data_IF_640515370616
#
_entry.id   IF_640515370616
#
_cell.length_a   1.000
_cell.length_b   1.000
_cell.length_c   1.000
_cell.angle_alpha   90.00
_cell.angle_beta   90.00
_cell.angle_gamma   90.00
#
_symmetry.space_group_name_H-M   'P 1'
#
loop_
_entity.id
_entity.type
_entity.pdbx_description
1 polymer ?
#
# COMPACT_ATOMS: atom_id res chain seq x y z
N UNK A 1 -15.12 -23.56 -23.76
CA UNK A 1 -15.48 -22.82 -22.52
C UNK A 1 -17.27 -22.81 -22.70
N UNK A 2 -18.00 -22.56 -21.46
CA UNK A 2 -19.43 -22.44 -21.30
C UNK A 2 -20.21 -21.30 -21.84
N UNK A 3 -20.22 -20.98 -22.84
CA UNK A 3 -20.60 -19.57 -23.65
C UNK A 3 -21.80 -19.36 -22.55
N UNK A 4 -23.05 -20.24 -21.94
CA UNK A 4 -24.02 -20.08 -21.76
C UNK A 4 -23.40 -18.48 -19.95
N UNK A 5 -22.41 -19.23 -19.04
CA UNK A 5 -22.06 -18.62 -17.81
C UNK A 5 -22.10 -17.04 -18.15
N UNK A 6 -21.78 -16.48 -18.93
CA UNK A 6 -21.87 -14.78 -19.21
C UNK A 6 -22.82 -14.36 -19.54
N UNK A 7 -23.90 -15.40 -20.01
CA UNK A 7 -25.03 -14.59 -20.08
C UNK A 7 -26.15 -15.07 -19.16
N UNK A 8 -25.59 -16.00 -18.04
CA UNK A 8 -26.29 -15.70 -16.92
C UNK A 8 -27.02 -14.76 -15.83
N UNK A 9 -27.65 -14.21 -15.06
CA UNK A 9 -28.02 -13.00 -14.42
C UNK A 9 -27.10 -12.83 -13.55
N UNK A 10 -26.25 -11.55 -13.04
CA UNK A 10 -25.90 -11.16 -11.74
C UNK A 10 -26.33 -11.79 -10.51
N UNK A 11 -27.86 -11.09 -10.80
CA UNK A 11 -28.81 -11.35 -9.36
C UNK A 11 -28.63 -12.29 -9.07
N UNK A 12 -28.16 -14.05 -9.60
CA UNK A 12 -28.17 -15.11 -8.75
C UNK A 12 -27.04 -15.64 -7.94
N UNK A 13 -26.15 -14.65 -8.07
CA UNK A 13 -24.52 -14.57 -7.28
C UNK A 13 -25.05 -13.47 -6.04
N UNK A 14 -25.97 -12.50 -6.43
CA UNK A 14 -25.94 -10.93 -5.14
C UNK A 14 -26.96 -12.09 -4.45
N UNK A 15 -28.38 -12.77 -5.10
CA UNK A 15 -28.73 -13.12 -3.99
C UNK A 15 -28.59 -14.53 -3.08
N UNK A 16 -27.54 -15.15 -3.76
CA UNK A 16 -26.93 -15.92 -2.92
C UNK A 16 -26.01 -15.43 -1.71
N UNK A 17 -25.10 -14.63 -2.58
CA UNK A 17 -24.03 -13.42 -1.57
C UNK A 17 -24.68 -12.76 -0.44
N UNK A 18 -26.34 -12.37 -0.22
CA UNK A 18 -27.13 -11.46 0.41
C UNK A 18 -27.67 -12.71 1.20
N UNK A 19 -28.30 -13.56 1.06
CA UNK A 19 -28.95 -14.73 1.76
C UNK A 19 -27.86 -15.17 3.02
N UNK A 20 -26.42 -15.57 2.45
CA UNK A 20 -25.27 -16.63 2.88
C UNK A 20 -24.77 -15.03 4.15
N UNK A 21 -24.40 -13.82 3.96
CA UNK A 21 -24.29 -12.64 4.46
C UNK A 21 -25.30 -12.43 5.47
N UNK A 22 -26.69 -12.51 4.66
CA UNK A 22 -27.78 -12.24 6.38
C UNK A 22 -27.58 -13.37 6.98
N UNK A 23 -27.74 -14.55 6.64
CA UNK A 23 -27.78 -15.78 8.02
C UNK A 23 -26.57 -15.68 8.68
N UNK A 24 -25.48 -15.04 8.87
CA UNK A 24 -24.43 -14.64 9.87
C UNK A 24 -24.66 -13.29 10.75
N UNK A 25 -25.33 -12.54 10.70
CA UNK A 25 -26.03 -10.85 11.22
C UNK A 25 -26.41 -11.06 12.47
N UNK A 26 -27.21 -12.46 12.94
CA UNK A 26 -27.34 -12.60 14.06
C UNK A 26 -27.50 -13.89 14.53
N UNK A 27 -27.14 -13.59 16.02
CA UNK A 27 -26.88 -14.84 16.74
C UNK A 27 -27.94 -16.22 16.41
N UNK A 28 -28.99 -15.89 16.42
CA UNK A 28 -30.08 -17.18 15.98
C UNK A 28 -29.91 -17.26 14.95
N UNK A 29 -29.82 -16.90 13.76
CA UNK A 29 -29.75 -17.44 12.38
C UNK A 29 -28.13 -17.75 12.78
N UNK A 30 -27.30 -17.36 12.84
CA UNK A 30 -26.08 -17.98 13.04
C UNK A 30 -25.95 -19.53 13.28
N UNK A 31 -26.72 -19.85 14.53
CA UNK A 31 -27.13 -20.92 15.00
C UNK A 31 -27.93 -21.97 14.21
N UNK A 32 -28.81 -21.41 13.52
CA UNK A 32 -29.41 -22.03 12.93
C UNK A 32 -28.64 -22.61 11.56
N UNK A 33 -27.47 -22.70 11.11
CA UNK A 33 -26.74 -23.02 9.89
C UNK A 33 -26.18 -24.35 10.76
N UNK A 34 -26.20 -24.24 11.86
CA UNK A 34 -25.71 -25.67 12.52
C UNK A 34 -26.27 -26.92 11.47
N UNK A 35 -25.05 -28.29 11.65
CA UNK A 35 -24.65 -29.13 10.24
C UNK A 35 -25.32 -28.48 8.88
N UNK A 36 -25.20 -27.57 8.28
CA UNK A 36 -25.38 -27.06 6.51
C UNK A 36 -24.00 -27.41 6.27
N UNK A 37 -23.58 -28.42 5.07
CA UNK A 37 -22.58 -27.93 4.26
C UNK A 37 -22.68 -26.96 2.92
N UNK A 38 -21.71 -25.75 3.14
CA UNK A 38 -21.71 -24.77 2.08
C UNK A 38 -20.78 -25.01 1.43
N UNK A 39 -19.92 -26.23 1.13
CA UNK A 39 -18.59 -26.28 0.35
C UNK A 39 -18.90 -26.21 -0.77
N UNK A 40 -20.07 -26.32 -1.36
CA UNK A 40 -19.85 -26.12 -2.87
C UNK A 40 -20.26 -24.42 -3.17
N UNK A 41 -20.74 -23.47 -1.98
CA UNK A 41 -21.05 -22.37 -2.06
C UNK A 41 -19.48 -21.88 -1.90
N UNK A 42 -18.70 -22.49 -1.03
CA UNK A 42 -17.52 -21.90 -1.02
C UNK A 42 -16.55 -22.03 -2.27
N UNK A 43 -16.84 -22.89 -2.59
CA UNK A 43 -16.07 -23.49 -4.18
C UNK A 43 -16.59 -22.02 -5.49
N UNK A 44 -17.97 -22.25 -5.21
CA UNK A 44 -18.51 -21.27 -6.27
C UNK A 44 -18.12 -19.82 -6.07
N UNK A 45 -17.56 -18.98 -4.79
CA UNK A 45 -17.21 -17.94 -4.81
C UNK A 45 -16.13 -18.29 -4.55
N UNK A 46 -15.16 -18.91 -4.92
CA UNK A 46 -13.52 -19.35 -5.17
C UNK A 46 -13.41 -18.74 -6.72
N UNK A 47 -14.00 -19.64 -6.95
CA UNK A 47 -14.09 -19.69 -8.84
C UNK A 47 -14.30 -18.51 -9.51
N UNK A 48 -16.02 -17.90 -8.92
CA UNK A 48 -15.93 -16.83 -10.01
C UNK A 48 -14.91 -15.44 -9.33
N UNK A 49 -14.09 -15.71 -7.96
CA UNK A 49 -13.04 -14.57 -7.66
C UNK A 49 -12.04 -14.64 -8.44
N UNK A 50 -11.96 -16.31 -9.21
CA UNK A 50 -10.33 -16.51 -9.85
C UNK A 50 -9.74 -15.40 -10.91
N UNK A 51 -9.07 -15.16 -11.37
CA UNK A 51 -8.40 -14.48 -12.39
C UNK A 51 -9.10 -14.97 -13.70
N UNK A 52 -9.68 -16.15 -13.91
CA UNK A 52 -10.27 -17.16 -15.15
C UNK A 52 -10.90 -16.64 -15.37
N UNK A 53 -12.34 -16.80 -13.92
CA UNK A 53 -13.42 -16.10 -14.22
C UNK A 53 -13.53 -14.89 -13.61
N UNK A 54 -13.60 -13.98 -13.10
CA UNK A 54 -13.35 -12.23 -12.45
C UNK A 54 -14.35 -11.94 -14.04
N UNK A 55 -13.68 -11.87 -14.90
CA UNK A 55 -14.44 -11.50 -16.53
C UNK A 55 -16.11 -11.30 -16.25
N UNK A 56 -16.56 -12.94 -15.55
CA UNK A 56 -17.70 -13.29 -15.42
C UNK A 56 -18.87 -12.74 -14.86
N UNK A 57 -18.20 -11.98 -13.33
CA UNK A 57 -19.04 -11.04 -13.17
C UNK A 57 -18.14 -9.64 -12.98
N UNK A 58 -19.02 -8.47 -13.76
CA UNK A 58 -18.78 -7.13 -14.17
C UNK A 58 -18.78 -6.34 -13.36
N UNK A 59 -19.84 -6.54 -11.86
CA UNK A 59 -20.12 -5.40 -11.31
C UNK A 59 -18.82 -5.66 -9.85
N UNK A 60 -18.40 -4.84 -9.72
CA UNK A 60 -17.31 -4.66 -8.77
C UNK A 60 -17.67 -4.47 -7.56
N UNK A 61 -18.72 -3.91 -7.67
CA UNK A 61 -20.06 -4.14 -5.82
C UNK A 61 -20.38 -5.75 -5.61
N UNK A 62 -20.77 -6.57 -6.52
CA UNK A 62 -20.74 -8.06 -6.60
C UNK A 62 -19.75 -8.67 -6.35
N UNK A 63 -18.50 -8.09 -7.26
CA UNK A 63 -17.36 -9.47 -6.42
C UNK A 63 -16.42 -9.20 -5.24
N UNK A 64 -17.39 -7.47 -4.80
CA UNK A 64 -16.69 -6.77 -3.44
C UNK A 64 -17.81 -8.21 -2.12
N UNK A 65 -19.00 -8.26 -2.61
CA UNK A 65 -19.70 -9.29 -1.79
C UNK A 65 -19.33 -10.51 -1.71
N UNK A 66 -18.68 -11.23 -3.05
CA UNK A 66 -18.07 -12.47 -2.72
C UNK A 66 -17.08 -12.40 -1.88
N UNK A 67 -15.85 -11.39 -1.42
CA UNK A 67 -15.08 -11.21 -0.53
C UNK A 67 -15.53 -11.34 0.77
N UNK A 68 -16.80 -10.33 1.03
CA UNK A 68 -17.73 -10.71 2.36
C UNK A 68 -18.18 -12.09 2.46
N UNK A 69 -18.78 -12.90 1.65
CA UNK A 69 -18.99 -14.31 2.18
C UNK A 69 -17.96 -14.79 2.67
N UNK A 70 -16.52 -15.17 1.74
CA UNK A 70 -15.46 -15.39 2.58
C UNK A 70 -15.04 -14.90 4.05
N UNK A 71 -15.12 -13.52 3.95
CA UNK A 71 -14.97 -13.18 5.43
C UNK A 71 -16.19 -13.51 6.27
N UNK A 72 -17.60 -13.16 6.17
CA UNK A 72 -18.31 -13.25 7.36
C UNK A 72 -18.89 -14.51 7.15
N UNK A 73 -18.42 -15.83 6.75
CA UNK A 73 -18.54 -17.57 6.95
C UNK A 73 -17.42 -17.95 7.05
N UNK A 74 -16.14 -18.20 5.96
CA UNK A 74 -15.28 -18.72 6.26
C UNK A 74 -14.33 -18.36 6.91
N UNK A 75 -13.48 -17.22 7.09
CA UNK A 75 -12.90 -16.65 8.46
C UNK A 75 -12.59 -17.09 9.62
N UNK A 76 -11.76 -18.01 10.16
CA UNK A 76 -12.28 -18.37 11.79
C UNK A 76 -11.81 -16.92 12.36
N UNK A 77 -12.10 -17.34 13.60
CA UNK A 77 -11.39 -16.04 14.71
C UNK A 77 -11.09 -14.65 14.10
N UNK A 78 -12.55 -14.28 13.91
CA UNK A 78 -12.25 -12.81 13.20
C UNK A 78 -11.97 -11.73 14.36
N UNK A 79 -11.98 -11.20 14.36
CA UNK A 79 -11.58 -9.87 15.50
C UNK A 79 -12.63 -9.04 15.88
N UNK A 80 -13.72 -8.85 15.01
CA UNK A 80 -14.93 -8.08 14.86
C UNK A 80 -15.57 -9.30 15.97
N UNK A 81 -16.75 -8.46 16.41
CA UNK A 81 -17.60 -8.94 17.39
C UNK A 81 -18.75 -9.90 16.58
N UNK A 82 -18.76 -10.26 15.37
CA UNK A 82 -19.52 -11.21 14.73
C UNK A 82 -19.81 -12.22 15.02
N UNK A 83 -21.46 -13.26 15.26
CA UNK A 83 -21.98 -14.12 15.68
C UNK A 83 -21.23 -15.28 15.00
N UNK A 84 -20.44 -15.98 15.84
CA UNK A 84 -19.63 -17.13 15.92
C UNK A 84 -20.79 -17.81 14.19
N UNK A 85 -20.43 -18.16 13.10
CA UNK A 85 -20.34 -19.23 12.45
C UNK A 85 -20.48 -20.52 12.68
N UNK A 86 -21.00 -21.59 13.13
CA UNK A 86 -20.75 -23.09 13.08
C UNK A 86 -19.87 -23.97 12.91
N UNK A 87 -18.85 -24.40 13.12
CA UNK A 87 -17.64 -25.35 12.58
C UNK A 87 -18.38 -25.74 11.19
N UNK A 88 -20.02 -26.33 11.16
CA UNK A 88 -20.45 -27.67 10.43
C UNK A 88 -20.32 -26.46 8.95
N UNK A 89 -20.26 -25.69 8.85
CA UNK A 89 -19.84 -24.45 7.82
C UNK A 89 -18.99 -24.24 7.43
N UNK A 90 -17.78 -23.38 8.38
CA UNK A 90 -17.03 -23.21 7.90
C UNK A 90 -15.79 -24.31 7.49
N UNK A 91 -15.92 -25.45 8.07
CA UNK A 91 -14.71 -26.56 7.70
C UNK A 91 -15.09 -27.92 6.81
N UNK A 92 -14.36 -28.24 6.02
CA UNK A 92 -13.96 -29.25 5.40
C UNK A 92 -14.37 -30.72 6.45
N UNK A 93 -15.43 -31.51 6.24
CA UNK A 93 -15.69 -32.75 6.41
C UNK A 93 -14.99 -33.66 6.39
N UNK A 94 -14.47 -33.65 5.10
CA UNK A 94 -13.79 -34.20 4.20
C UNK A 94 -12.20 -34.29 4.47
N UNK A 95 -11.74 -33.13 4.82
CA UNK A 95 -10.49 -32.79 5.58
C UNK A 95 -10.51 -32.69 6.95
N UNK A 96 -11.30 -33.54 7.91
CA UNK A 96 -11.16 -34.05 9.31
C UNK A 96 -11.56 -32.34 9.96
N UNK A 97 -12.21 -31.87 9.37
CA UNK A 97 -12.31 -30.30 9.81
C UNK A 97 -11.75 -29.31 10.43
N UNK A 98 -10.87 -29.43 8.70
CA UNK A 98 -9.97 -28.07 8.75
C UNK A 98 -11.15 -26.84 7.74
N UNK A 99 -10.63 -25.80 8.25
CA UNK A 99 -11.42 -24.62 7.38
C UNK A 99 -10.83 -24.68 5.76
N UNK A 100 -12.28 -24.69 4.72
CA UNK A 100 -12.47 -24.12 3.79
C UNK A 100 -11.47 -23.77 3.27
N UNK A 101 -10.89 -22.67 4.02
CA UNK A 101 -10.00 -21.88 3.43
C UNK A 101 -8.51 -22.38 3.41
N UNK A 102 -8.21 -23.15 3.62
CA UNK A 102 -7.09 -24.22 4.12
C UNK A 102 -7.35 -25.31 3.15
N UNK A 103 -8.11 -26.15 3.14
CA UNK A 103 -8.37 -26.99 2.98
C UNK A 103 -8.86 -27.39 1.64
N UNK A 104 -9.16 -26.70 0.82
CA UNK A 104 -10.11 -27.19 -0.48
C UNK A 104 -8.50 -26.77 -1.56
N UNK A 105 -8.65 -27.53 -2.31
CA UNK A 105 -7.94 -27.53 -3.47
C UNK A 105 -7.53 -26.31 -4.69
N UNK A 106 -9.03 -25.69 -5.06
CA UNK A 106 -9.07 -24.48 -5.49
C UNK A 106 -8.69 -23.59 -4.80
N UNK A 107 -9.29 -23.52 -3.48
CA UNK A 107 -8.87 -22.22 -2.74
C UNK A 107 -6.96 -21.95 -2.47
N UNK A 108 -6.15 -23.12 -1.85
CA UNK A 108 -4.94 -23.10 -1.91
C UNK A 108 -4.56 -22.57 -3.20
N UNK A 109 -4.63 -23.00 -4.65
CA UNK A 109 -4.29 -22.13 -5.66
C UNK A 109 -4.20 -21.28 -6.08
N UNK A 110 -5.39 -20.34 -6.44
CA UNK A 110 -5.82 -19.51 -7.00
C UNK A 110 -6.76 -18.42 -5.79
N UNK A 111 -6.62 -18.40 -4.50
CA UNK A 111 -7.34 -17.56 -3.66
C UNK A 111 -6.48 -16.55 -3.65
N UNK A 112 -5.48 -16.49 -2.97
CA UNK A 112 -4.50 -15.83 -2.23
C UNK A 112 -4.04 -14.77 -3.88
N UNK A 113 -4.17 -14.76 -5.05
CA UNK A 113 -4.17 -13.98 -5.90
C UNK A 113 -5.14 -13.06 -6.48
N UNK A 114 -6.69 -14.12 -6.20
CA UNK A 114 -7.97 -13.37 -6.33
C UNK A 114 -8.39 -12.49 -5.42
N UNK A 115 -7.81 -12.73 -4.36
CA UNK A 115 -8.00 -11.46 -3.10
C UNK A 115 -7.36 -10.24 -3.52
N UNK A 116 -5.90 -10.82 -3.84
CA UNK A 116 -5.02 -9.26 -4.27
C UNK A 116 -5.45 -8.30 -5.44
N UNK A 117 -6.23 -8.93 -6.49
CA UNK A 117 -7.19 -8.49 -7.49
C UNK A 117 -8.19 -8.08 -6.98
N UNK A 118 -8.70 -8.75 -6.19
CA UNK A 118 -10.19 -8.12 -5.56
C UNK A 118 -10.14 -6.89 -5.03
N UNK A 119 -9.08 -7.08 -4.14
CA UNK A 119 -8.30 -5.17 -3.58
C UNK A 119 -8.19 -4.46 -4.12
N UNK A 120 -7.03 -4.59 -5.24
CA UNK A 120 -7.25 -3.31 -6.39
C UNK A 120 -8.73 -3.14 -6.41
N UNK A 121 -9.68 -4.10 -7.68
CA UNK A 121 -10.68 -3.74 -8.09
C UNK A 121 -11.64 -3.19 -7.06
N UNK A 122 -11.62 -3.54 -5.84
CA UNK A 122 -12.97 -2.24 -4.45
C UNK A 122 -12.09 -0.75 -4.76
N UNK A 123 -11.49 -0.78 -5.74
CA UNK A 123 -11.31 0.66 -5.64
C UNK A 123 -12.53 1.40 -6.60
N UNK A 124 -12.65 1.07 -7.25
CA UNK A 124 -14.19 1.14 -8.40
C UNK A 124 -15.36 1.14 -7.89
N UNK A 125 -15.00 0.96 -5.75
CA UNK A 125 -16.65 0.59 -5.51
C UNK A 125 -16.72 2.12 -4.76
N UNK A 126 -17.96 2.11 -4.07
CA UNK A 126 -18.34 3.78 -3.38
C UNK A 126 -17.21 3.84 -1.95
N UNK A 127 -16.83 5.04 -1.48
CA UNK A 127 -15.98 5.55 -0.77
C UNK A 127 -15.89 4.64 0.37
N UNK A 128 -17.30 4.79 1.08
CA UNK A 128 -17.11 3.80 2.33
C UNK A 128 -17.16 2.37 2.39
N UNK A 129 -17.73 1.90 1.47
CA UNK A 129 -17.69 0.07 0.80
C UNK A 129 -16.11 -0.09 0.78
N UNK A 130 -15.56 0.35 -0.23
CA UNK A 130 -14.32 0.39 -0.50
C UNK A 130 -13.18 0.08 0.80
N UNK A 131 -13.51 1.15 1.81
CA UNK A 131 -12.63 0.65 3.15
C UNK A 131 -13.19 -0.17 3.43
N UNK A 132 -14.35 -0.70 3.65
CA UNK A 132 -14.96 -1.86 4.40
C UNK A 132 -14.23 -3.31 3.89
N UNK A 133 -14.58 -3.43 2.68
CA UNK A 133 -14.37 -4.28 1.63
C UNK A 133 -12.49 -4.53 1.77
N UNK A 134 -11.95 -3.87 1.63
CA UNK A 134 -10.18 -3.61 2.19
C UNK A 134 -10.11 -4.22 3.15
N UNK A 135 -10.80 -3.77 4.36
CA UNK A 135 -10.44 -4.09 5.59
C UNK A 135 -10.68 -5.66 5.57
N UNK A 136 -11.85 -6.43 5.38
CA UNK A 136 -11.99 -7.65 5.01
C UNK A 136 -11.23 -8.79 4.47
N UNK A 137 -10.91 -8.27 2.84
CA UNK A 137 -10.04 -8.65 2.88
C UNK A 137 -8.50 -8.52 2.82
N UNK A 138 -7.80 -7.36 3.75
CA UNK A 138 -6.97 -7.74 4.28
C UNK A 138 -6.88 -8.35 5.31
N UNK A 139 -7.96 -9.20 5.98
CA UNK A 139 -8.15 -9.71 7.47
C UNK A 139 -7.91 -11.58 6.51
N UNK A 140 -8.55 -11.68 5.45
CA UNK A 140 -7.94 -12.68 5.12
C UNK A 140 -7.02 -13.07 4.31
N UNK A 141 -6.68 -12.24 3.43
CA UNK A 141 -5.05 -12.28 3.04
C UNK A 141 -4.44 -12.96 4.24
N UNK A 142 -4.08 -11.96 5.24
CA UNK A 142 -3.33 -12.09 6.72
C UNK A 142 -3.33 -13.57 6.83
N UNK A 143 -5.22 -14.18 7.16
CA UNK A 143 -5.03 -15.92 7.39
C UNK A 143 -4.30 -16.54 6.52
N UNK A 144 -4.85 -16.17 5.02
CA UNK A 144 -3.66 -16.89 4.11
C UNK A 144 -2.55 -17.12 4.49
N UNK A 145 -1.41 -15.73 4.45
CA UNK A 145 -0.47 -15.71 4.93
C UNK A 145 0.13 -16.69 6.04
N UNK A 146 -0.17 -16.66 6.55
CA UNK A 146 0.07 -17.67 7.96
C UNK A 146 0.05 -19.23 7.89
N UNK A 147 -0.19 -19.74 6.85
CA UNK A 147 -0.68 -20.61 6.33
C UNK A 147 0.43 -21.44 5.04
N UNK A 148 0.95 -22.40 5.22
CA UNK A 148 1.57 -23.16 4.73
C UNK A 148 1.55 -23.33 2.99
N UNK A 149 0.01 -23.50 3.07
CA UNK A 149 -0.77 -24.19 1.87
C UNK A 149 -0.99 -23.24 0.77
N UNK A 150 -1.02 -21.63 1.34
CA UNK A 150 -0.95 -20.91 0.11
C UNK A 150 -0.11 -19.97 -0.29
N UNK A 151 1.29 -20.36 0.87
CA UNK A 151 2.67 -19.53 -0.06
C UNK A 151 2.84 -19.93 -1.27
N UNK A 152 2.55 -21.16 -1.73
CA UNK A 152 3.24 -21.01 -3.07
C UNK A 152 2.05 -20.26 -4.51
N UNK A 153 0.77 -20.12 -3.67
CA UNK A 153 -0.29 -19.29 -5.08
C UNK A 153 0.73 -17.73 -4.49
N UNK A 154 1.20 -17.22 -3.27
CA UNK A 154 1.19 -16.25 -3.21
C UNK A 154 2.80 -15.58 -4.17
N UNK A 155 3.52 -16.79 -4.39
CA UNK A 155 4.52 -16.78 -4.88
C UNK A 155 4.09 -16.67 -6.19
N UNK A 156 3.30 -17.32 -6.59
CA UNK A 156 2.52 -17.21 -8.49
C UNK A 156 2.78 -15.63 -8.43
N UNK A 157 1.68 -15.39 -7.76
CA UNK A 157 1.37 -13.49 -7.82
C UNK A 157 3.07 -12.76 -8.59
N UNK A 158 3.91 -13.09 -7.93
CA UNK A 158 5.09 -12.40 -7.83
C UNK A 158 5.56 -13.02 -9.22
N UNK A 159 4.71 -14.12 -10.16
CA UNK A 159 5.78 -14.29 -11.86
C UNK A 159 4.40 -13.17 -12.40
N UNK A 160 3.43 -12.86 -11.95
CA UNK A 160 2.34 -12.03 -12.76
C UNK A 160 2.96 -10.55 -12.51
N UNK A 161 4.26 -10.41 -13.16
CA UNK A 161 4.42 -8.50 -12.50
C UNK A 161 3.69 -7.53 -12.94
N UNK A 162 2.89 -7.70 -14.05
CA UNK A 162 2.31 -6.13 -13.82
C UNK A 162 1.03 -6.23 -13.02
N UNK A 163 0.29 -7.64 -12.74
CA UNK A 163 -0.85 -7.79 -11.90
C UNK A 163 -0.08 -6.91 -10.63
N UNK A 164 1.03 -7.22 -9.89
CA UNK A 164 1.60 -7.19 -8.95
C UNK A 164 1.70 -6.14 -8.64
N UNK A 165 2.12 -4.99 -9.64
CA UNK A 165 2.68 -3.49 -9.95
C UNK A 165 1.00 -2.63 -9.27
N UNK A 166 0.06 -3.25 -10.27
CA UNK A 166 -1.20 -2.49 -9.84
C UNK A 166 -1.69 -2.38 -8.28
N UNK A 167 -1.16 -3.88 -8.18
CA UNK A 167 -1.59 -4.24 -6.82
C UNK A 167 -1.28 -3.16 -5.64
N UNK A 168 0.61 -3.28 -5.82
CA UNK A 168 1.06 -2.45 -4.95
C UNK A 168 1.15 -0.94 -5.27
N UNK A 169 0.56 -0.63 -6.27
CA UNK A 169 0.35 0.83 -6.45
C UNK A 169 -0.98 1.53 -5.48
N UNK A 170 -1.41 0.72 -6.14
CA UNK A 170 -3.21 0.63 -5.09
C UNK A 170 -2.93 0.83 -3.58
N UNK A 171 -1.73 -0.16 -2.92
CA UNK A 171 -1.74 -0.04 -2.14
C UNK A 171 -1.01 1.13 -1.13
N UNK A 172 -0.02 1.59 -1.98
CA UNK A 172 0.96 2.94 -1.71
C UNK A 172 -0.01 4.31 -1.79
N UNK A 173 -0.72 4.22 -2.76
CA UNK A 173 -1.99 5.65 -2.81
C UNK A 173 -2.69 5.58 -1.89
N UNK A 174 -3.48 4.27 -1.60
CA UNK A 174 -4.67 4.38 -0.38
C UNK A 174 -3.46 4.30 0.97
N UNK A 175 -2.69 3.89 1.13
CA UNK A 175 -1.44 4.49 2.42
C UNK A 175 -1.27 5.65 2.60
N UNK A 176 -0.75 6.31 1.59
CA UNK A 176 -0.71 8.21 1.59
C UNK A 176 -2.00 8.83 1.64
N UNK A 177 -3.07 8.11 1.13
CA UNK A 177 -4.44 9.27 1.63
C UNK A 177 -4.86 8.90 2.74
N UNK A 178 -4.70 7.58 3.43
CA UNK A 178 -5.62 7.14 4.35
C UNK A 178 -4.50 8.15 5.96
N UNK A 179 -3.46 8.15 5.51
CA UNK A 179 -1.97 8.54 6.66
C UNK A 179 -2.64 9.78 6.20
N UNK A 180 -2.54 10.69 5.18
CA UNK A 180 -2.88 12.08 5.04
C UNK A 180 -3.74 12.56 5.84
N UNK A 181 -4.91 12.09 5.43
CA UNK A 181 -6.38 12.15 5.89
C UNK A 181 -6.36 12.46 7.92
N UNK A 182 -5.98 10.78 7.73
CA UNK A 182 -5.61 10.49 9.53
C UNK A 182 -5.06 11.73 10.35
N UNK A 183 -3.33 11.91 9.77
CA UNK A 183 -2.89 12.99 10.66
C UNK A 183 -3.02 14.68 9.99
N UNK A 184 -4.08 14.66 9.46
CA UNK A 184 -4.62 15.73 9.07
C UNK A 184 -5.74 16.49 10.35
N UNK A 185 -6.33 14.99 10.62
CA UNK A 185 -7.71 15.18 11.66
C UNK A 185 -7.53 14.60 12.88
N UNK A 186 -6.50 14.26 13.47
CA UNK A 186 -6.32 13.94 14.63
C UNK A 186 -5.47 15.21 15.35
N UNK A 187 -5.36 15.90 14.37
CA UNK A 187 -4.77 17.23 15.59
C UNK A 187 -5.75 18.07 15.63
N UNK A 188 -6.86 18.31 15.12
CA UNK A 188 -8.34 19.11 15.03
C UNK A 188 -8.62 18.30 15.62
N UNK A 189 -9.31 17.13 16.46
CA UNK A 189 -9.61 16.81 17.14
C UNK A 189 -9.70 17.06 18.64
N UNK A 190 -7.91 16.67 18.98
CA UNK A 190 -7.41 17.22 19.62
C UNK A 190 -7.50 18.73 20.09
N UNK A 191 -7.47 19.67 19.41
CA UNK A 191 -8.03 20.66 19.52
C UNK A 191 -8.75 20.94 19.91
N UNK A 192 -9.95 20.48 19.30
CA UNK A 192 -11.59 20.83 20.14
C UNK A 192 -11.36 20.01 21.29
N UNK A 193 -11.08 19.00 21.47
CA UNK A 193 -11.19 18.12 22.99
C UNK A 193 -10.33 19.20 23.79
N UNK A 194 -9.37 20.01 23.50
CA UNK A 194 -8.93 20.89 24.30
C UNK A 194 -9.88 21.87 24.91
N UNK A 195 -10.20 22.44 23.67
CA UNK A 195 -11.10 23.96 23.81
C UNK A 195 -12.73 23.55 24.54
N UNK A 196 -13.05 22.11 24.11
CA UNK A 196 -14.21 21.79 24.79
C UNK A 196 -13.93 21.39 26.14
N UNK A 197 -12.99 21.41 26.77
CA UNK A 197 -12.16 20.49 28.39
C UNK A 197 -12.21 22.01 29.09
N UNK A 198 -11.80 23.50 28.46
CA UNK A 198 -12.26 24.30 29.15
C UNK A 198 -13.51 25.18 29.34
N UNK A 199 -14.28 25.15 29.88
CA UNK A 199 -15.65 25.71 30.12
C UNK A 199 -16.09 27.25 29.95
N UNK A 200 -15.06 28.14 30.44
CA UNK A 200 -14.84 29.62 30.34
C UNK A 200 -14.60 30.03 28.98
N UNK A 201 -13.97 29.28 27.97
CA UNK A 201 -13.56 29.81 26.91
C UNK A 201 -14.72 28.76 26.24
N UNK A 202 -14.77 27.67 26.54
CA UNK A 202 -16.11 27.15 25.51
C UNK A 202 -17.27 28.24 25.66
N UNK A 203 -18.04 28.69 26.95
CA UNK A 203 -19.48 28.96 27.29
C UNK A 203 -19.14 30.36 26.12
N UNK A 204 -18.17 31.24 26.50
CA UNK A 204 -17.83 32.22 25.90
C UNK A 204 -18.24 32.28 24.28
N UNK A 205 -18.51 31.43 23.48
CA UNK A 205 -18.75 31.07 22.08
C UNK A 205 -19.83 31.32 22.20
N UNK A 206 -20.79 31.85 20.93
CA UNK A 206 -21.92 31.56 20.66
C UNK A 206 -22.65 30.18 20.12
N UNK A 207 -24.20 30.08 20.32
CA UNK A 207 -25.19 28.19 20.49
C UNK A 207 -24.60 27.79 18.93
N UNK A 208 -24.30 28.99 17.95
CA UNK A 208 -23.94 28.60 16.24
C UNK A 208 -22.93 28.19 16.15
N UNK A 209 -21.19 28.74 17.12
CA UNK A 209 -20.19 28.04 16.72
C UNK A 209 -19.58 27.21 17.66
N UNK A 210 -20.69 27.10 18.43
CA UNK A 210 -20.46 25.53 19.33
C UNK A 210 -21.32 24.54 18.88
N UNK A 211 -22.27 24.35 17.76
CA UNK A 211 -22.74 23.48 17.38
C UNK A 211 -22.03 22.83 15.89
N UNK A 212 -21.43 24.16 15.39
CA UNK A 212 -20.65 24.06 13.96
C UNK A 212 -19.13 23.51 14.33
N UNK A 213 -18.98 24.09 15.81
CA UNK A 213 -17.51 22.76 15.97
C UNK A 213 -17.94 21.67 16.20
N UNK A 214 -18.87 21.26 17.24
CA UNK A 214 -19.22 20.15 17.94
C UNK A 214 -18.99 18.99 16.44
N UNK A 215 -20.76 19.50 15.26
CA UNK A 215 -20.82 18.98 13.96
C UNK A 215 -19.18 18.30 13.48
N UNK A 216 -18.75 19.68 13.53
CA UNK A 216 -17.01 18.99 12.86
C UNK A 216 -16.14 18.11 13.25
N UNK A 217 -15.97 18.17 14.53
CA UNK A 217 -15.67 17.56 15.51
C UNK A 217 -16.08 16.17 14.98
N UNK A 218 -17.59 15.51 15.83
CA UNK A 218 -18.59 14.75 15.19
C UNK A 218 -17.74 13.83 13.98
N UNK A 219 -18.06 14.33 12.96
CA UNK A 219 -17.14 14.34 11.30
C UNK A 219 -16.11 13.61 11.29
N UNK A 220 -15.19 14.43 11.94
CA UNK A 220 -13.70 14.12 12.01
C UNK A 220 -13.63 13.46 12.41
N UNK A 221 -13.67 12.60 13.70
CA UNK A 221 -14.31 11.49 14.61
C UNK A 221 -14.38 10.42 14.05
N UNK A 222 -16.14 10.40 13.22
CA UNK A 222 -16.36 9.16 12.12
C UNK A 222 -15.32 9.03 11.31
N UNK A 223 -14.60 9.99 10.65
CA UNK A 223 -13.55 9.74 9.55
C UNK A 223 -12.76 8.75 9.78
N UNK A 224 -11.82 9.66 10.98
CA UNK A 224 -10.84 8.89 11.78
C UNK A 224 -11.17 7.38 12.19
N UNK A 225 -12.37 7.08 12.60
CA UNK A 225 -12.63 5.44 13.44
C UNK A 225 -12.75 4.99 12.14
N UNK A 226 -13.39 5.33 11.04
CA UNK A 226 -13.36 4.76 9.71
C UNK A 226 -11.66 4.36 8.93
N UNK A 227 -10.95 5.28 8.85
CA UNK A 227 -10.07 5.20 7.89
C UNK A 227 -8.63 4.36 8.69
N UNK A 228 -8.34 4.85 10.38
CA UNK A 228 -7.30 4.42 10.70
C UNK A 228 -7.23 2.92 11.35
N UNK A 229 -8.45 2.34 11.41
CA UNK A 229 -8.43 0.78 11.32
C UNK A 229 -7.95 0.24 10.36
N UNK A 230 -8.41 0.60 9.18
CA UNK A 230 -7.44 -0.02 7.48
C UNK A 230 -6.33 0.34 7.27
N UNK A 231 -5.79 2.05 7.84
CA UNK A 231 -4.67 1.83 7.66
C UNK A 231 -3.63 1.14 8.43
N UNK A 232 -3.92 0.89 9.55
CA UNK A 232 -3.31 -0.30 10.33
C UNK A 232 -3.00 -2.01 9.41
N UNK A 233 -4.56 -1.68 8.85
CA UNK A 233 -4.03 -3.11 8.24
C UNK A 233 -3.30 -3.33 7.08
N UNK A 234 -3.56 -1.95 6.07
CA UNK A 234 -2.80 -1.89 5.02
C UNK A 234 -1.20 -1.87 5.42
N UNK A 235 -0.80 -1.31 6.71
CA UNK A 235 0.64 -1.22 7.19
C UNK A 235 1.59 -2.37 7.12
N UNK A 236 0.69 -3.36 8.04
CA UNK A 236 0.74 -4.55 8.41
C UNK A 236 0.61 -5.62 6.87
N UNK A 237 -0.16 -5.67 5.99
CA UNK A 237 -0.08 -6.07 5.18
C UNK A 237 1.39 -5.95 4.38
N UNK A 238 1.88 -4.53 4.12
CA UNK A 238 3.14 -4.48 3.74
C UNK A 238 3.89 -4.61 4.17
N UNK A 239 4.10 -4.91 5.73
CA UNK A 239 5.04 -5.61 6.56
C UNK A 239 5.32 -7.05 6.16
N UNK A 240 4.65 -7.48 6.69
CA UNK A 240 4.04 -9.96 6.05
C UNK A 240 4.35 -9.37 4.73
N UNK A 241 3.98 -9.20 4.07
CA UNK A 241 4.21 -9.54 2.19
C UNK A 241 5.57 -9.67 2.22
N UNK A 242 6.61 -8.21 3.06
CA UNK A 242 7.80 -8.39 2.65
C UNK A 242 9.02 -8.95 3.39
N UNK A 243 8.43 -10.30 3.94
CA UNK A 243 8.97 -11.02 4.80
C UNK A 243 9.32 -12.43 3.57
N UNK A 244 8.71 -12.31 2.64
CA UNK A 244 8.98 -13.42 1.53
C UNK A 244 9.99 -12.43 0.55
N UNK A 245 10.95 -13.60 -0.18
CA UNK A 245 12.22 -12.48 -0.81
C UNK A 245 11.70 -12.38 -2.31
N UNK A 246 10.72 -13.44 -2.62
CA UNK A 246 9.90 -13.61 -3.61
C UNK A 246 9.64 -12.29 -3.88
N UNK A 247 8.87 -11.86 -3.05
CA UNK A 247 7.58 -10.91 -3.30
C UNK A 247 8.32 -9.63 -2.84
N UNK A 248 9.38 -9.53 -2.33
CA UNK A 248 10.03 -8.49 -1.33
C UNK A 248 10.94 -7.65 -2.61
N UNK A 249 11.59 -8.47 -3.88
CA UNK A 249 11.78 -8.13 -4.66
C UNK A 249 11.19 -7.38 -5.80
N UNK A 250 10.03 -8.04 -6.00
CA UNK A 250 8.77 -7.08 -6.33
C UNK A 250 8.96 -5.46 -6.11
N UNK A 251 8.80 -5.56 -5.16
CA UNK A 251 8.93 -3.93 -4.47
C UNK A 251 10.33 -3.12 -4.53
N UNK A 252 11.17 -3.75 -4.96
CA UNK A 252 12.39 -3.02 -5.47
C UNK A 252 12.33 -3.04 -7.10
N UNK A 253 11.67 -3.43 -8.15
CA UNK A 253 11.75 -2.69 -8.76
C UNK A 253 11.61 -1.28 -9.24
N UNK A 254 12.39 -0.91 -10.33
CA UNK A 254 12.86 1.06 -10.90
C UNK A 254 11.28 1.26 -10.67
N UNK A 255 10.02 1.37 -11.00
CA UNK A 255 8.69 1.83 -11.35
C UNK A 255 8.18 1.87 -9.83
N UNK A 256 8.73 0.87 -8.89
CA UNK A 256 8.15 0.84 -7.36
C UNK A 256 8.74 1.24 -6.33
N UNK A 257 9.86 0.78 -6.71
CA UNK A 257 10.72 1.56 -5.00
C UNK A 257 10.81 3.13 -4.78
N UNK A 258 11.09 3.83 -5.94
CA UNK A 258 10.44 5.04 -5.17
C UNK A 258 9.93 5.89 -4.72
N UNK A 259 8.40 5.04 -5.30
CA UNK A 259 6.97 5.32 -4.75
C UNK A 259 6.88 4.49 -3.47
N UNK A 260 7.69 3.31 -3.20
CA UNK A 260 7.43 2.88 -1.95
C UNK A 260 7.97 3.58 -0.75
N UNK A 261 9.48 4.22 -1.40
CA UNK A 261 10.58 4.80 -0.05
C UNK A 261 9.24 6.18 0.15
N UNK A 262 9.07 6.61 -0.93
CA UNK A 262 8.63 8.24 -0.65
C UNK A 262 7.16 8.16 0.15
N UNK A 263 6.26 6.60 0.12
CA UNK A 263 5.21 6.28 1.17
C UNK A 263 6.21 6.45 2.49
N UNK A 264 6.80 5.48 2.49
CA UNK A 264 7.14 4.93 3.60
C UNK A 264 8.01 6.18 4.73
N UNK A 265 8.56 7.06 3.81
CA UNK A 265 9.11 8.42 4.45
C UNK A 265 8.14 9.26 4.95
N UNK A 266 7.33 9.42 4.28
CA UNK A 266 5.90 9.97 4.43
C UNK A 266 5.35 9.78 5.77
N UNK A 267 5.12 8.60 5.78
CA UNK A 267 4.16 7.61 7.03
C UNK A 267 5.75 8.09 8.02
N UNK A 268 6.95 7.74 7.76
CA UNK A 268 7.52 8.55 9.04
C UNK A 268 7.62 9.79 9.98
N UNK A 269 7.58 10.68 8.74
CA UNK A 269 8.02 12.35 8.95
C UNK A 269 6.29 12.54 9.89
N UNK A 270 5.28 12.10 9.05
CA UNK A 270 3.77 12.29 10.48
C UNK A 270 4.33 11.53 11.69
N UNK A 271 4.78 10.36 11.90
CA UNK A 271 4.76 9.40 13.00
C UNK A 271 6.11 10.06 14.03
N UNK A 272 6.84 10.36 13.64
CA UNK A 272 8.11 10.77 14.30
C UNK A 272 8.44 12.16 14.43
N UNK A 273 8.17 12.99 13.68
CA UNK A 273 8.13 14.08 13.78
C UNK A 273 7.62 15.05 14.47
N UNK A 274 8.19 16.29 14.72
CA UNK A 274 8.08 17.20 15.68
C UNK A 274 6.67 17.46 16.75
N UNK A 275 5.79 17.04 15.53
CA UNK A 275 4.47 17.44 16.16
C UNK A 275 3.38 15.93 16.67
N UNK A 276 4.36 15.08 17.57
CA UNK A 276 3.82 13.68 17.87
C UNK A 276 3.29 13.98 19.21
N UNK A 277 3.20 15.54 19.93
CA UNK A 277 2.43 15.34 21.21
C UNK A 277 0.93 16.16 20.45
N UNK A 278 1.09 16.86 19.30
CA UNK A 278 -0.08 17.30 18.45
C UNK A 278 -1.18 16.55 18.35
N UNK A 279 -0.74 14.71 18.15
CA UNK A 279 -1.37 13.41 17.73
C UNK A 279 -2.34 12.99 18.90
N UNK A 280 -1.89 13.09 20.31
CA UNK A 280 -2.44 12.71 21.83
C UNK A 280 -3.81 13.17 21.97
N UNK A 281 -4.70 12.54 21.08
CA UNK A 281 -5.82 12.49 20.89
C UNK A 281 -6.71 12.09 23.21
N UNK A 282 -7.67 12.70 22.90
CA UNK A 282 -8.06 11.50 24.25
C UNK A 282 -8.78 10.30 23.78
N UNK A 283 -8.94 9.13 24.82
CA UNK A 283 -9.32 7.81 24.12
C UNK A 283 -8.71 7.73 23.15
N UNK A 284 -7.70 7.41 22.61
CA UNK A 284 -7.14 6.75 21.16
C UNK A 284 -7.44 5.46 20.78
N UNK A 285 -7.66 4.90 22.13
CA UNK A 285 -8.05 3.59 21.34
C UNK A 285 -9.82 3.17 21.05
N UNK A 286 -10.79 4.35 20.79
CA UNK A 286 -11.99 4.69 20.78
C UNK A 286 -11.36 4.76 18.76
N UNK A 287 -10.17 5.13 18.28
CA UNK A 287 -10.10 4.91 17.20
C UNK A 287 -9.22 4.39 16.45
N UNK A 288 -8.99 3.24 16.83
CA UNK A 288 -7.40 2.28 17.15
C UNK A 288 -6.40 3.00 17.14
N UNK A 289 -6.25 4.28 17.20
CA UNK A 289 -5.03 4.93 17.08
C UNK A 289 -4.02 4.13 17.55
N UNK A 290 -2.99 3.69 17.11
CA UNK A 290 -1.53 3.01 18.03
C UNK A 290 -0.48 3.10 17.50
N UNK A 291 0.33 4.63 17.91
CA UNK A 291 1.02 4.89 16.81
C UNK A 291 2.42 4.12 16.99
N UNK A 292 2.61 3.34 18.50
CA UNK A 292 3.68 2.86 18.62
C UNK A 292 4.05 1.48 17.83
N UNK A 293 2.56 0.86 17.41
CA UNK A 293 2.19 -0.44 16.62
C UNK A 293 2.69 -0.18 15.09
N UNK A 294 1.84 1.10 14.96
CA UNK A 294 2.22 1.66 13.74
C UNK A 294 3.90 1.97 13.20
N UNK A 295 4.46 2.92 14.35
CA UNK A 295 5.98 2.95 13.72
C UNK A 295 6.95 1.54 13.78
N UNK A 296 6.46 0.90 14.64
CA UNK A 296 7.10 -0.71 14.68
C UNK A 296 6.95 -1.43 13.75
N UNK A 297 5.92 -1.64 12.98
CA UNK A 297 5.30 -2.22 11.92
C UNK A 297 6.23 -1.03 10.45
N UNK A 298 6.09 0.01 10.47
CA UNK A 298 6.92 0.77 9.57
C UNK A 298 8.25 0.72 9.53
N UNK A 299 8.85 0.42 10.68
CA UNK A 299 10.07 0.07 10.67
C UNK A 299 10.97 -0.77 10.76
N UNK A 300 9.61 -2.43 10.69
CA UNK A 300 10.22 -3.72 10.17
C UNK A 300 10.34 -3.56 8.89
N UNK A 301 9.40 -2.85 8.15
CA UNK A 301 9.36 -2.75 6.36
C UNK A 301 10.45 -1.42 5.99
N UNK A 302 11.11 -1.02 6.74
CA UNK A 302 12.70 -0.29 6.50
C UNK A 302 13.27 -1.35 6.89
N UNK A 303 13.20 -2.28 7.73
CA UNK A 303 14.21 -3.36 7.94
C UNK A 303 14.51 -4.03 7.25
N UNK A 304 13.32 -4.73 6.35
CA UNK A 304 13.26 -5.87 5.09
C UNK A 304 13.83 -5.13 4.06
N UNK A 305 14.00 -3.80 3.65
CA UNK A 305 14.49 -3.84 2.85
C UNK A 305 16.12 -3.28 2.82
N UNK A 306 16.53 -2.81 4.06
CA UNK A 306 17.93 -1.95 4.58
C UNK A 306 18.66 -3.03 3.57
N UNK A 307 19.43 -3.74 3.13
CA UNK A 307 20.08 -4.74 2.97
C UNK A 307 20.20 -4.36 1.17
N UNK A 308 19.42 -3.95 0.83
CA UNK A 308 18.74 -3.97 -1.06
C UNK A 308 19.63 -2.09 -0.87
N UNK A 309 20.61 -2.35 -2.17
CA UNK A 309 21.60 -0.95 -2.46
C UNK A 309 20.21 -0.27 -3.55
N UNK A 310 19.38 -0.87 -4.32
CA UNK A 310 18.07 0.10 -4.64
C UNK A 310 17.77 0.67 -3.67
N UNK A 311 16.74 -0.33 -2.91
CA UNK A 311 16.11 0.90 -1.94
C UNK A 311 16.91 2.04 -0.75
N UNK A 312 18.23 1.87 -0.81
CA UNK A 312 19.19 2.91 -0.14
C UNK A 312 19.46 3.89 -1.28
N UNK A 313 19.80 3.47 -2.24
CA UNK A 313 19.62 4.37 -3.31
C UNK A 313 18.13 5.56 -3.20
N UNK A 314 17.42 4.80 -3.45
CA UNK A 314 15.72 5.59 -3.76
C UNK A 314 15.57 6.16 -2.28
N UNK A 315 15.95 5.80 -0.97
CA UNK A 315 15.98 6.36 0.33
C UNK A 315 17.31 7.93 0.28
N UNK A 316 18.27 7.50 -0.31
CA UNK A 316 18.73 9.04 -0.66
C UNK A 316 18.14 9.95 -1.64
N UNK A 317 17.36 9.26 -2.65
CA UNK A 317 16.63 10.66 -3.63
C UNK A 317 15.67 10.86 -3.34
N UNK A 318 14.87 10.42 -1.88
CA UNK A 318 13.48 10.54 -1.31
C UNK A 318 13.73 12.21 -1.18
N UNK A 319 12.84 13.03 -1.63
CA UNK A 319 12.62 14.20 -0.97
C UNK A 319 12.45 14.40 0.46
N UNK A 320 11.81 13.43 1.21
CA UNK A 320 11.02 13.51 2.55
C UNK A 320 12.70 13.29 3.37
N UNK A 321 13.30 12.57 3.01
CA UNK A 321 14.86 12.27 3.19
C UNK A 321 15.60 13.32 4.04
N UNK A 322 15.78 13.41 5.40
CA UNK A 322 16.67 14.04 6.17
C UNK A 322 17.40 13.24 7.34
N UNK A 323 18.90 13.60 7.68
CA UNK A 323 19.49 12.05 7.95
C UNK A 323 19.20 12.39 9.76
N UNK A 324 18.75 13.40 10.02
CA UNK A 324 18.16 13.20 11.17
C UNK A 324 17.01 12.97 12.02
N UNK A 325 15.70 12.67 10.67
CA UNK A 325 14.74 11.91 10.56
C UNK A 325 14.70 10.59 11.15
N UNK A 326 15.66 10.23 10.47
CA UNK A 326 16.18 8.33 10.02
C UNK A 326 16.42 7.96 11.44
N UNK A 327 17.72 8.96 11.99
CA UNK A 327 18.58 9.00 13.31
C UNK A 327 17.19 9.48 14.80
N UNK A 328 16.35 9.86 13.96
CA UNK A 328 15.51 9.77 15.39
C UNK A 328 14.50 8.78 15.27
N UNK A 329 14.55 8.49 14.32
CA UNK A 329 13.46 6.99 14.28
C UNK A 329 14.02 6.28 14.67
N UNK A 330 15.07 5.77 14.63
CA UNK A 330 16.34 4.61 15.57
C UNK A 330 16.03 4.81 16.44
N UNK A 331 16.39 6.22 17.31
CA UNK A 331 16.30 6.27 18.21
C UNK A 331 15.26 5.56 19.28
N UNK A 332 14.19 6.10 18.41
CA UNK A 332 12.84 5.93 19.21
C UNK A 332 12.41 4.65 19.45
N UNK A 333 13.01 3.78 18.17
CA UNK A 333 12.73 2.56 18.03
C UNK A 333 14.01 1.77 19.04
N UNK A 334 15.12 1.93 19.27
CA UNK A 334 15.55 1.60 20.75
C UNK A 334 15.32 1.92 21.60
N UNK A 335 14.62 2.93 22.20
CA UNK A 335 13.85 3.32 23.32
C UNK A 335 12.29 3.46 23.75
N UNK A 336 11.86 2.65 23.00
CA UNK A 336 10.52 1.78 23.19
C UNK A 336 10.71 0.57 22.88
N UNK A 337 11.90 0.09 22.36
CA UNK A 337 12.17 -1.10 22.22
C UNK A 337 10.90 -2.32 21.03
N UNK A 338 10.82 -1.12 20.05
CA UNK A 338 9.55 -1.61 18.68
C UNK A 338 10.27 -3.16 18.15
N UNK A 339 11.72 -2.76 17.57
CA UNK A 339 12.02 -3.99 17.05
C UNK A 339 13.27 -4.45 18.02
N UNK A 340 13.93 -5.79 17.99
CA UNK A 340 14.82 -6.70 18.53
C UNK A 340 15.51 -7.46 17.09
N UNK A 341 17.17 -7.92 17.96
CA UNK A 341 17.51 -8.79 17.02
C UNK A 341 17.94 -8.11 15.53
N UNK A 342 18.42 -8.59 14.52
CA UNK A 342 18.69 -8.31 12.84
C UNK A 342 17.58 -7.65 12.71
N UNK A 343 16.60 -7.36 12.81
CA UNK A 343 15.51 -5.83 12.40
C UNK A 343 15.84 -5.31 12.68
N UNK A 344 16.69 -4.99 13.84
CA UNK A 344 16.76 -3.56 14.42
C UNK A 344 18.46 -3.31 14.17
N UNK A 345 19.39 -4.45 13.80
CA UNK A 345 20.67 -3.85 13.29
C UNK A 345 20.68 -3.36 12.29
N UNK A 346 19.46 -4.07 11.05
CA UNK A 346 19.62 -3.74 10.03
C UNK A 346 18.67 -1.92 9.85
N UNK A 347 18.01 -1.74 10.67
CA UNK A 347 17.46 -0.41 10.75
C UNK A 347 17.61 0.68 11.09
N UNK A 348 18.94 0.27 12.04
CA UNK A 348 20.53 1.22 11.99
C UNK A 348 21.12 0.97 11.66
N UNK A 349 21.77 0.13 10.74
CA UNK A 349 22.46 -0.09 9.53
C UNK A 349 22.23 0.93 8.14
N UNK A 350 21.01 0.82 8.01
CA UNK A 350 20.36 1.80 6.99
C UNK A 350 20.69 3.48 7.31
N UNK A 351 20.82 3.80 8.52
CA UNK A 351 20.85 5.22 9.13
C UNK A 351 22.42 5.37 7.96
N UNK A 352 23.48 5.20 8.11
CA UNK A 352 25.08 5.39 7.41
C UNK A 352 25.10 5.29 6.55
N UNK A 353 23.67 3.86 5.47
CA UNK A 353 23.87 3.42 4.28
C UNK A 353 23.37 5.04 3.32
N UNK A 354 22.39 5.23 3.80
CA UNK A 354 21.75 6.28 3.04
C UNK A 354 22.55 7.67 3.56
N UNK A 355 23.27 7.35 3.94
CA UNK A 355 23.91 9.22 4.14
C UNK A 355 25.36 9.20 3.90
N UNK A 356 25.53 7.77 3.45
CA UNK A 356 27.12 7.66 2.39
C UNK A 356 26.12 7.60 0.84
N UNK A 357 25.14 7.23 0.45
CA UNK A 357 24.12 6.78 -0.77
C UNK A 357 23.83 9.12 -0.91
N UNK A 358 23.17 9.45 0.09
CA UNK A 358 22.90 10.68 -0.04
C UNK A 358 24.56 11.76 -0.85
N UNK A 359 25.42 11.40 -0.56
CA UNK A 359 26.64 12.07 -0.40
C UNK A 359 26.79 11.40 -2.00
N UNK A 360 27.05 10.85 -1.95
CA UNK A 360 26.94 9.79 -3.82
C UNK A 360 25.65 10.98 -4.84
N UNK A 361 24.51 10.79 -4.05
CA UNK A 361 23.92 11.67 -4.81
C UNK A 361 23.96 13.21 -5.11
N UNK A 362 24.17 13.56 -3.60
CA UNK A 362 24.64 14.92 -4.11
C UNK A 362 26.06 15.30 -5.17
N UNK A 363 26.85 14.62 -4.90
CA UNK A 363 27.76 14.60 -5.80
C UNK A 363 27.69 14.67 -7.27
N UNK A 364 26.91 13.73 -7.81
CA UNK A 364 25.98 13.34 -8.96
C UNK A 364 25.57 14.63 -9.38
N UNK A 365 24.24 15.12 -8.50
CA UNK A 365 23.78 16.37 -8.82
C UNK A 365 24.11 17.44 -9.22
N UNK A 366 25.40 18.03 -8.24
CA UNK A 366 26.59 18.85 -8.51
C UNK A 366 27.09 18.91 -10.06
N UNK A 367 28.11 17.15 -10.32
CA UNK A 367 28.26 17.18 -11.52
C UNK A 367 26.95 17.09 -12.70
N UNK A 368 26.00 17.14 -12.37
CA UNK A 368 24.82 17.36 -13.22
C UNK A 368 24.03 18.62 -13.10
N UNK A 369 24.85 19.63 -12.88
CA UNK A 369 24.28 20.51 -12.60
C UNK A 369 24.40 21.27 -13.76
N UNK A 370 24.87 21.80 -14.24
CA UNK A 370 25.16 22.11 -15.74
C UNK A 370 25.07 21.61 -16.81
N UNK A 371 24.21 20.42 -16.70
CA UNK A 371 23.98 19.88 -17.72
C UNK A 371 22.68 20.95 -19.28
N UNK A 372 22.32 20.58 -20.06
CA UNK A 372 21.95 20.86 -21.30
C UNK A 372 20.49 20.74 -20.84
N UNK A 373 19.45 21.94 -21.11
CA UNK A 373 18.27 21.09 -21.18
C UNK A 373 17.48 20.23 -21.86
N UNK A 374 18.75 20.02 -22.91
CA UNK A 374 18.12 18.60 -23.88
C UNK A 374 18.61 17.23 -22.98
N UNK A 375 19.08 17.22 -22.11
CA UNK A 375 19.36 16.07 -21.09
C UNK A 375 18.57 15.76 -20.09
N UNK A 376 17.58 16.86 -19.79
CA UNK A 376 16.50 17.21 -18.16
C UNK A 376 15.44 17.08 -19.23
N UNK A 377 14.75 15.78 -18.00
CA UNK A 377 12.89 15.71 -18.38
C UNK A 377 12.36 16.50 -18.21
N UNK A 378 11.96 16.73 -19.23
CA UNK A 378 10.60 17.79 -19.19
C UNK A 378 9.63 18.01 -18.23
N UNK A 379 9.40 17.15 -17.20
CA UNK A 379 8.12 16.86 -16.30
C UNK A 379 8.84 17.41 -14.81
N UNK A 380 10.07 16.58 -15.21
CA UNK A 380 10.53 16.21 -13.70
C UNK A 380 11.69 17.58 -13.49
N UNK A 381 12.15 17.74 -14.28
CA UNK A 381 13.89 19.06 -14.66
C UNK A 381 15.01 18.18 -13.76
N UNK A 382 14.85 17.04 -13.98
CA UNK A 382 16.14 15.87 -13.45
C UNK A 382 16.66 15.75 -14.72
N UNK A 383 17.86 15.09 -14.50
CA UNK A 383 18.92 14.58 -15.83
C UNK A 383 18.36 13.42 -16.02
N UNK A 384 18.24 12.93 -16.82
CA UNK A 384 17.76 11.65 -17.56
C UNK A 384 19.08 10.70 -17.54
N UNK A 385 18.77 9.78 -17.74
CA UNK A 385 19.13 8.31 -17.49
C UNK A 385 18.84 7.50 -18.24
N UNK A 386 18.04 7.65 -18.70
CA UNK A 386 17.14 6.67 -20.03
C UNK A 386 16.41 6.88 -20.59
N UNK A 387 16.45 7.99 -21.73
CA UNK A 387 15.68 8.52 -22.47
C UNK A 387 14.96 8.04 -23.38
N UNK A 388 13.40 8.39 -22.79
CA UNK A 388 12.73 7.43 -24.09
C UNK A 388 11.92 8.64 -24.90
N UNK A 389 10.99 7.79 -26.12
CA UNK A 389 10.16 9.00 -26.68
C UNK A 389 8.60 8.50 -26.76
N UNK A 390 8.17 9.41 -26.87
CA UNK A 390 6.77 9.21 -26.64
C UNK A 390 5.71 9.57 -28.03
N UNK A 391 5.39 8.87 -28.74
CA UNK A 391 5.46 8.63 -30.13
C UNK A 391 3.68 9.62 -30.56
N UNK A 392 2.99 9.75 -29.27
CA UNK A 392 1.61 10.91 -29.10
C UNK A 392 2.24 12.19 -28.93
N UNK A 393 3.26 12.96 -28.61
CA UNK A 393 3.68 13.80 -28.17
C UNK A 393 4.69 14.53 -28.44
N UNK A 394 5.70 13.68 -29.28
CA UNK A 394 6.63 13.63 -29.96
C UNK A 394 7.98 14.30 -28.50
N UNK A 395 7.51 13.91 -27.28
CA UNK A 395 8.69 14.77 -26.29
C UNK A 395 9.26 13.37 -25.99
N UNK A 396 10.73 13.74 -25.68
CA UNK A 396 11.56 12.70 -24.63
C UNK A 396 11.38 13.07 -23.29
N UNK A 397 11.02 11.98 -22.48
CA UNK A 397 11.40 11.75 -20.75
C UNK A 397 12.29 10.62 -20.33
N UNK A 398 12.61 10.80 -19.24
CA UNK A 398 12.94 9.71 -18.44
C UNK A 398 11.83 7.97 -18.48
N UNK A 399 12.66 7.26 -18.55
CA UNK A 399 11.61 5.79 -18.65
C UNK A 399 10.61 5.64 -17.37
N UNK A 400 11.87 6.37 -16.19
CA UNK A 400 11.17 5.86 -14.57
C UNK A 400 10.13 6.76 -14.69
N UNK A 401 10.25 8.23 -15.05
CA UNK A 401 9.19 9.17 -15.12
C UNK A 401 7.92 9.25 -15.92
N UNK A 402 8.47 8.61 -16.92
CA UNK A 402 6.85 8.26 -17.69
C UNK A 402 5.97 6.79 -16.88
N UNK A 403 6.81 6.00 -16.57
CA UNK A 403 6.00 4.40 -15.85
C UNK A 403 5.84 5.17 -15.13
N UNK A 404 6.20 5.53 -13.94
CA UNK A 404 5.52 6.09 -12.56
C UNK A 404 4.09 7.26 -13.23
N UNK A 405 4.14 7.92 -14.58
CA UNK A 405 2.55 8.33 -14.26
C UNK A 405 1.61 7.54 -15.31
N UNK A 406 2.15 6.68 -16.14
CA UNK A 406 1.42 5.91 -16.71
C UNK A 406 0.55 4.87 -15.49
N UNK A 407 0.96 4.64 -14.49
CA UNK A 407 1.01 3.98 -13.70
C UNK A 407 -0.91 4.35 -12.76
N UNK A 408 -0.60 5.53 -13.19
CA UNK A 408 -2.11 6.53 -12.08
C UNK A 408 -3.14 7.29 -13.64
N UNK A 409 -2.53 7.68 -14.63
CA UNK A 409 -2.47 7.89 -15.46
C UNK A 409 -2.49 7.41 -16.90
N UNK A 410 -3.38 6.57 -17.49
CA UNK A 410 -2.76 5.89 -19.11
C UNK A 410 -3.38 6.96 -20.40
N UNK A 411 -2.48 8.00 -19.91
CA UNK A 411 -2.67 9.27 -21.35
C UNK A 411 -1.05 9.66 -21.05
N UNK A 412 -0.65 10.40 -22.44
CA UNK A 412 0.22 10.66 -22.33
C UNK A 412 0.31 12.53 -21.68
N UNK A 413 1.28 12.51 -20.67
CA UNK A 413 1.20 14.08 -19.70
C UNK A 413 0.56 15.26 -20.52
N UNK A 414 1.77 15.44 -21.94
CA UNK A 414 1.63 16.62 -22.52
C UNK A 414 0.75 17.40 -23.28
N UNK A 415 -0.69 16.00 -23.96
CA UNK A 415 -1.47 16.27 -24.94
C UNK A 415 -2.57 15.48 -24.15
N UNK A 416 -2.41 14.70 -23.03
CA UNK A 416 -4.28 13.65 -22.71
C UNK A 416 -4.54 12.84 -23.93
N UNK A 417 -3.58 12.27 -24.61
CA UNK A 417 -4.07 11.28 -25.94
C UNK A 417 -3.78 9.71 -24.94
N UNK A 418 -4.20 8.24 -25.52
CA UNK A 418 -4.23 7.04 -24.60
C UNK A 418 -2.18 7.03 -25.24
N UNK A 419 -1.70 6.87 -23.94
CA UNK A 419 -0.75 6.00 -23.94
C UNK A 419 -0.42 4.95 -23.01
N UNK A 420 0.08 3.68 -23.46
CA UNK A 420 0.58 2.73 -23.19
C UNK A 420 1.97 2.48 -22.90
N UNK A 421 2.86 2.16 -22.01
CA UNK A 421 4.22 1.88 -22.09
C UNK A 421 4.58 0.75 -23.29
N UNK A 422 3.88 -0.04 -23.92
CA UNK A 422 4.55 -0.70 -25.09
C UNK A 422 4.40 0.15 -26.47
N UNK A 423 3.98 1.62 -26.27
CA UNK A 423 3.94 2.11 -27.31
C UNK A 423 5.34 3.34 -27.51
N UNK A 424 5.75 3.62 -25.80
CA UNK A 424 7.05 4.24 -25.81
C UNK A 424 8.29 3.34 -26.15
N UNK A 425 9.00 4.36 -26.91
CA UNK A 425 10.52 3.65 -27.34
C UNK A 425 11.46 4.54 -27.38
N UNK A 426 12.34 3.91 -27.32
CA UNK A 426 14.11 4.00 -27.06
C UNK A 426 14.41 5.35 -27.66
N UNK A 427 15.19 6.18 -26.77
CA UNK A 427 15.94 7.13 -27.70
C UNK A 427 17.48 7.35 -27.14
N UNK A 428 18.20 6.05 -28.10
CA UNK A 428 19.52 5.46 -28.25
C UNK A 428 20.20 6.98 -28.48
N UNK A 429 20.03 7.62 -29.72
CA UNK A 429 20.94 8.53 -29.97
C UNK A 429 20.95 10.14 -28.70
N UNK A 430 20.26 10.33 -28.16
CA UNK A 430 20.05 11.33 -27.58
C UNK A 430 20.84 9.77 -25.63
N UNK A 431 20.15 8.89 -25.69
CA UNK A 431 21.17 8.34 -24.59
C UNK A 431 22.76 8.46 -25.01
N UNK A 432 22.95 8.18 -26.03
CA UNK A 432 24.32 7.91 -26.22
C UNK A 432 24.99 9.47 -26.26
N UNK A 433 24.41 10.66 -26.34
CA UNK A 433 24.53 12.26 -26.28
C UNK A 433 24.94 11.99 -24.91
N UNK A 434 23.88 11.84 -24.10
CA UNK A 434 23.85 12.15 -22.40
C UNK A 434 25.04 11.15 -21.88
N UNK A 435 25.70 9.80 -22.00
CA UNK A 435 26.61 9.17 -21.78
C UNK A 435 27.89 9.50 -22.49
N UNK A 436 28.00 10.52 -23.19
CA UNK A 436 28.97 10.60 -23.74
C UNK A 436 29.48 12.36 -22.92
N UNK A 437 28.58 13.12 -22.41
CA UNK A 437 28.61 14.08 -22.11
C UNK A 437 29.27 14.15 -20.27
N UNK A 438 28.21 12.85 -19.97
CA UNK A 438 28.51 12.49 -18.78
C UNK A 438 29.93 11.98 -18.41
N UNK A 439 30.51 11.27 -19.36
CA UNK A 439 32.04 10.89 -19.19
C UNK A 439 32.85 11.70 -19.44
N UNK A 440 32.70 12.90 -20.33
CA UNK A 440 33.71 13.90 -20.42
C UNK A 440 33.56 15.11 -18.97
N UNK A 441 32.36 15.29 -18.23
CA UNK A 441 32.09 15.57 -17.15
C UNK A 441 33.31 15.30 -16.18
N UNK A 442 32.90 13.58 -16.21
CA UNK A 442 33.47 12.87 -15.32
C UNK A 442 35.14 13.33 -15.14
N UNK A 443 35.77 13.05 -16.61
CA UNK A 443 36.92 13.32 -16.62
C UNK A 443 37.69 14.37 -16.35
N UNK A 444 36.64 16.20 -16.93
CA UNK A 444 37.57 17.66 -16.26
C UNK A 444 37.25 17.27 -14.78
N UNK A 445 36.18 16.76 -14.20
CA UNK A 445 36.19 16.45 -12.42
C UNK A 445 37.20 16.26 -12.44
N UNK A 446 37.78 14.66 -12.31
CA UNK A 446 38.84 13.59 -12.03
C UNK A 446 40.24 14.81 -12.40
N UNK A 447 40.63 15.36 -13.26
CA UNK A 447 41.62 16.41 -13.45
C UNK A 447 41.92 17.38 -12.60
N UNK A 448 40.45 18.33 -12.10
CA UNK A 448 40.72 19.10 -11.14
C UNK A 448 40.62 18.84 -9.92
N UNK A 449 40.60 17.74 -9.42
CA UNK A 449 40.74 16.90 -7.91
C UNK A 449 42.19 16.75 -8.21
N UNK A 450 42.69 16.14 -9.15
CA UNK A 450 44.40 15.56 -9.25
C UNK A 450 45.42 16.69 -9.19
N UNK A 451 45.04 18.21 -9.74
CA UNK A 451 45.61 19.20 -9.43
C UNK A 451 45.86 19.87 -9.07
N UNK A 452 44.43 19.75 -7.80
CA UNK A 452 44.66 20.47 -6.56
C UNK A 452 45.35 20.20 -5.43
N UNK A 453 45.74 18.72 -5.19
CA UNK A 453 46.20 18.02 -3.85
C UNK A 453 47.93 17.95 -4.40
N UNK A 454 48.11 18.77 -5.26
CA UNK A 454 50.45 18.67 -6.20
C UNK A 454 50.72 20.79 -5.59
N UNK A 455 50.26 21.17 -4.96
CA UNK A 455 50.19 22.64 -4.45
C UNK A 455 50.30 22.51 -3.03
N UNK A 456 51.22 22.25 -2.57
CA UNK A 456 52.18 22.66 -1.28
C UNK A 456 53.12 24.08 -1.25
#
# INVERSE_FOLDING_TARGET
EDESLPRMPEHLVDDLCDVLTFMTKHPATARAMRGIDLGDAFRVVVKLLSPKYAHTVRNYNLRAKLGDVLYFIYLPNKEDRSPTVPESVMCDPLSGGRPYLLSDASAQQTLAPSLLLLYGEVEQTGYYDRMKYRAHIASLLRYLWESAEHKAAFRKIATDRDSFVTFANGIMNETNSLIASVMEKLPEIRRVQVQMANPQEWAALSEEQRETISSRHEENEEVVRGELPLCNKTLQMLGWLNTDPDIRNLFLLEEMCSRLVNMLFHVLLKLVGTKGLELKVDNPESYNFRPKDMLRDLCAIFANFASADEFVLECAKSGYYEAELVQKSVKTCQRLQLLTGEAMDEFAALTGRVEVASRTVEDFDALTADAPEEFLDPLMYTFMRDPVYLPTSDKVVDRATITQHLLNDPHDPFNRKDLTMDMVKDAPELKESIDRWLEEKRRTHKKTTSGSGGSS
#
